data_IF_556140637350
#
_entry.id   IF_556140637350
#
_cell.length_a   1.000
_cell.length_b   1.000
_cell.length_c   1.000
_cell.angle_alpha   90.00
_cell.angle_beta   90.00
_cell.angle_gamma   90.00
#
_symmetry.space_group_name_H-M   'P 1'
#
loop_
_entity.id
_entity.type
_entity.pdbx_description
1 polymer ?
#
# COMPACT_ATOMS: atom_id res chain seq x y z
N UNK A 1 -4.96 -15.12 39.92
CA UNK A 1 -5.85 -14.99 39.24
C UNK A 1 -6.04 -13.49 38.83
N UNK A 2 -5.69 -12.64 37.78
CA UNK A 2 -6.23 -12.02 37.09
C UNK A 2 -7.14 -12.10 35.91
N UNK A 3 -8.33 -12.59 36.00
CA UNK A 3 -9.33 -11.46 35.51
C UNK A 3 -9.40 -10.81 34.29
N UNK A 4 -10.23 -11.59 33.07
CA UNK A 4 -10.91 -10.83 32.00
C UNK A 4 -10.12 -9.67 31.36
N UNK A 5 -8.74 -9.60 30.40
CA UNK A 5 -8.93 -8.20 29.64
C UNK A 5 -8.33 -8.71 28.04
N UNK A 6 -8.87 -9.98 27.64
CA UNK A 6 -8.05 -10.01 26.24
C UNK A 6 -8.80 -9.99 25.07
N UNK A 7 -9.90 -9.64 25.32
CA UNK A 7 -10.77 -9.90 23.61
C UNK A 7 -11.20 -8.70 23.02
N UNK A 8 -10.73 -7.73 23.75
CA UNK A 8 -10.63 -6.09 23.08
C UNK A 8 -9.44 -5.78 22.30
N UNK A 9 -8.16 -5.98 22.72
CA UNK A 9 -7.14 -5.72 22.04
C UNK A 9 -6.80 -6.43 21.05
N UNK A 10 -7.59 -8.05 20.83
CA UNK A 10 -7.55 -8.80 19.99
C UNK A 10 -8.51 -8.00 18.46
N UNK A 11 -9.73 -7.33 19.22
CA UNK A 11 -10.53 -6.43 17.86
C UNK A 11 -9.53 -5.36 17.30
N UNK A 12 -9.23 -4.65 18.04
CA UNK A 12 -8.59 -3.40 17.50
C UNK A 12 -7.23 -3.83 16.51
N UNK A 13 -6.52 -5.09 17.48
CA UNK A 13 -5.03 -5.69 16.47
C UNK A 13 -6.13 -6.03 14.32
N UNK A 14 -6.98 -6.70 14.98
CA UNK A 14 -7.36 -7.29 13.32
C UNK A 14 -8.25 -6.21 12.84
N UNK A 15 -8.71 -5.46 13.20
CA UNK A 15 -9.01 -3.91 12.62
C UNK A 15 -7.81 -3.35 11.96
N UNK A 16 -6.27 -3.14 12.66
CA UNK A 16 -5.11 -2.73 12.35
C UNK A 16 -4.69 -2.96 11.41
N UNK A 17 -4.77 -4.34 11.70
CA UNK A 17 -4.01 -5.85 10.34
C UNK A 17 -5.12 -5.22 8.98
N UNK A 18 -6.24 -5.75 9.45
CA UNK A 18 -7.25 -5.46 8.22
C UNK A 18 -7.18 -3.62 7.12
N UNK A 19 -7.08 -2.54 8.21
CA UNK A 19 -6.79 -1.60 7.63
C UNK A 19 -5.40 -1.63 6.40
N UNK A 20 -4.11 -2.24 6.95
CA UNK A 20 -3.08 -2.00 6.76
C UNK A 20 -3.11 -2.65 5.12
N UNK A 21 -3.72 -4.22 5.18
CA UNK A 21 -3.75 -5.12 3.91
C UNK A 21 -4.41 -4.10 2.99
N UNK A 22 -5.71 -3.63 3.36
CA UNK A 22 -6.30 -2.77 2.09
C UNK A 22 -5.81 -1.65 2.07
N UNK A 23 -5.54 -0.78 2.33
CA UNK A 23 -4.74 0.09 2.36
C UNK A 23 -3.37 -0.03 1.29
N UNK A 24 -2.65 0.05 2.02
CA UNK A 24 -1.12 0.15 1.95
C UNK A 24 -0.68 -1.50 1.31
N UNK A 25 -0.50 -2.56 1.84
CA UNK A 25 -0.38 -3.91 1.09
C UNK A 25 -0.63 -3.70 -0.42
N UNK A 26 -2.09 -4.57 -0.33
CA UNK A 26 -2.54 -4.65 -1.85
C UNK A 26 -2.39 -3.68 -2.54
N UNK A 27 -2.63 -2.52 -2.16
CA UNK A 27 -2.23 -1.23 -3.70
C UNK A 27 -0.68 -0.80 -4.03
N UNK A 28 0.13 -1.63 -2.96
CA UNK A 28 1.29 -1.49 -3.26
C UNK A 28 2.25 -2.46 -3.95
N UNK A 29 1.83 -3.90 -4.19
CA UNK A 29 1.43 -5.06 -5.00
C UNK A 29 1.29 -4.96 -6.24
N UNK A 30 -0.18 -4.03 -6.16
CA UNK A 30 -0.80 -3.89 -7.28
C UNK A 30 0.26 -2.63 -8.43
N UNK A 31 0.40 -1.72 -7.60
CA UNK A 31 1.81 -0.51 -8.66
C UNK A 31 3.04 -1.39 -8.70
N UNK A 32 3.78 -2.37 -7.72
CA UNK A 32 5.24 -2.62 -8.52
C UNK A 32 4.94 -3.94 -9.29
N UNK A 33 3.88 -4.13 -10.00
CA UNK A 33 3.59 -5.35 -10.81
C UNK A 33 4.34 -6.38 -10.36
N UNK A 34 3.91 -6.71 -9.40
CA UNK A 34 4.48 -7.87 -8.09
C UNK A 34 4.22 -9.35 -9.62
N UNK A 35 5.60 -9.92 -9.67
CA UNK A 35 5.92 -11.34 -10.70
C UNK A 35 4.80 -12.07 -10.29
N UNK A 36 4.64 -12.13 -8.90
CA UNK A 36 3.77 -13.21 -8.81
C UNK A 36 1.88 -13.16 -8.84
N UNK A 37 1.80 -11.78 -9.36
CA UNK A 37 0.23 -11.24 -9.97
C UNK A 37 -0.12 -10.18 -10.70
N UNK A 38 0.49 -10.57 -12.20
CA UNK A 38 0.79 -10.06 -13.65
C UNK A 38 -0.77 -8.96 -13.70
N UNK A 39 -1.57 -9.57 -13.55
CA UNK A 39 -3.26 -9.30 -14.00
C UNK A 39 -4.32 -8.46 -12.89
N UNK A 40 -3.77 -7.98 -11.95
CA UNK A 40 -4.46 -7.35 -10.85
C UNK A 40 -5.92 -6.44 -11.50
N UNK A 41 -6.80 -6.51 -11.74
CA UNK A 41 -7.74 -4.99 -12.01
C UNK A 41 -7.73 -4.22 -11.57
N UNK A 42 -7.27 -3.79 -10.59
CA UNK A 42 -7.32 -2.88 -9.88
C UNK A 42 -5.93 -2.31 -8.86
N UNK A 43 -5.88 -1.00 -8.56
CA UNK A 43 -4.57 -0.33 -7.83
C UNK A 43 -4.61 0.79 -6.86
N UNK A 44 -6.32 0.40 -6.74
CA UNK A 44 -6.69 1.76 -5.19
C UNK A 44 -7.06 0.94 -4.24
N UNK A 45 -6.63 1.62 -3.09
CA UNK A 45 -7.09 0.85 -1.75
C UNK A 45 -8.60 0.41 -1.29
N UNK A 46 -9.80 1.15 -1.79
CA UNK A 46 -11.19 1.18 -1.37
C UNK A 46 -11.84 0.12 -2.69
N UNK A 47 -10.72 -0.14 -4.09
CA UNK A 47 -10.98 -1.07 -4.63
C UNK A 47 -11.12 -2.66 -4.20
N UNK A 48 -10.21 -2.66 -3.51
CA UNK A 48 -9.32 -4.04 -2.98
C UNK A 48 -10.58 -4.38 -1.17
N UNK A 49 -10.95 -3.28 -0.71
CA UNK A 49 -11.69 -3.54 0.47
C UNK A 49 -13.37 -3.77 0.20
N UNK A 50 -13.70 -3.20 -1.10
CA UNK A 50 -14.93 -3.53 -1.64
C UNK A 50 -15.04 -4.90 -2.15
N UNK A 51 -13.47 -5.29 -3.02
CA UNK A 51 -14.20 -6.94 -3.53
C UNK A 51 -13.95 -7.60 -2.62
N UNK A 52 -12.98 -7.72 -1.54
CA UNK A 52 -12.74 -8.55 -0.03
C UNK A 52 -13.86 -8.64 0.85
N UNK A 53 -14.69 -7.63 1.15
CA UNK A 53 -15.74 -7.54 1.92
C UNK A 53 -17.13 -8.16 1.28
N UNK A 54 -17.02 -7.90 -0.04
CA UNK A 54 -18.51 -8.23 -0.92
C UNK A 54 -18.23 -9.68 -1.00
N UNK A 55 -17.37 -10.51 -0.62
CA UNK A 55 -16.66 -11.91 -1.39
C UNK A 55 -16.70 -12.31 0.27
N UNK A 56 -16.62 -11.62 1.58
CA UNK A 56 -16.61 -12.26 3.03
C UNK A 56 -17.80 -12.06 3.66
N UNK A 57 -18.10 -10.71 3.28
CA UNK A 57 -19.51 -10.42 4.39
C UNK A 57 -20.73 -10.13 3.43
N UNK A 58 -20.74 -9.92 2.18
CA UNK A 58 -21.65 -9.99 1.32
C UNK A 58 -22.03 -11.65 0.61
N UNK A 59 -21.14 -12.64 1.26
CA UNK A 59 -21.66 -13.91 0.56
C UNK A 59 -21.73 -14.79 2.01
N UNK A 60 -22.82 -16.02 1.61
CA UNK A 60 -23.49 -16.73 3.00
C UNK A 60 -22.02 -17.63 2.80
N UNK A 61 -21.02 -17.88 1.74
CA UNK A 61 -19.73 -18.68 1.75
C UNK A 61 -18.69 -18.62 2.85
N UNK A 62 -18.50 -19.19 3.50
CA UNK A 62 -17.47 -19.71 4.41
C UNK A 62 -16.12 -19.33 4.12
N UNK A 63 -16.12 -19.87 2.89
CA UNK A 63 -15.00 -20.25 2.21
C UNK A 63 -14.93 -19.64 0.88
N UNK A 64 -14.76 -18.79 -0.02
CA UNK A 64 -14.79 -18.08 -1.14
C UNK A 64 -13.64 -18.77 -1.95
N UNK A 65 -13.74 -19.90 -2.31
CA UNK A 65 -12.84 -20.29 -3.26
C UNK A 65 -13.59 -19.74 -4.53
N UNK A 66 -12.27 -20.24 -5.62
CA UNK A 66 -12.78 -20.08 -6.94
C UNK A 66 -14.02 -20.08 -7.77
N UNK A 67 -14.50 -21.34 -7.56
CA UNK A 67 -15.52 -22.40 -7.20
C UNK A 67 -16.88 -22.06 -6.83
N UNK A 68 -17.09 -20.70 -5.39
CA UNK A 68 -18.44 -21.07 -5.00
C UNK A 68 -19.46 -20.28 -5.51
N UNK A 69 -20.48 -21.01 -5.60
CA UNK A 69 -22.00 -20.84 -7.11
C UNK A 69 -22.62 -19.68 -5.68
N UNK A 70 -22.43 -19.10 -4.97
CA UNK A 70 -22.85 -18.35 -3.85
C UNK A 70 -22.98 -16.76 -4.24
N UNK A 71 -24.07 -16.35 -4.31
CA UNK A 71 -24.38 -14.88 -5.06
C UNK A 71 -24.17 -13.70 -3.86
N UNK A 72 -23.28 -13.31 -4.40
CA UNK A 72 -22.99 -11.77 -3.63
C UNK A 72 -23.37 -11.10 -3.82
N UNK A 73 -23.88 -10.17 -2.42
CA UNK A 73 -24.53 -8.86 -1.72
C UNK A 73 -23.66 -7.79 -1.92
N UNK A 74 -23.59 -6.54 -1.91
CA UNK A 74 -22.99 -5.62 -1.16
C UNK A 74 -22.59 -5.59 0.08
N UNK A 75 -21.72 -5.37 0.04
CA UNK A 75 -21.32 -5.72 2.11
C UNK A 75 -22.30 -4.36 2.80
N UNK A 76 -22.49 -3.67 2.27
CA UNK A 76 -22.97 -2.36 2.72
C UNK A 76 -24.36 -2.47 2.70
N UNK A 77 -25.02 -3.71 2.52
CA UNK A 77 -26.48 -4.27 2.41
C UNK A 77 -26.54 -5.40 4.10
N UNK A 78 -24.86 -5.76 3.97
CA UNK A 78 -25.22 -6.38 5.82
C UNK A 78 -24.72 -5.59 6.64
N UNK A 79 -23.54 -5.01 6.82
CA UNK A 79 -23.32 -4.35 7.77
C UNK A 79 -23.16 -2.43 7.36
N UNK A 80 -23.25 -2.02 8.09
CA UNK A 80 -22.90 -0.19 8.23
C UNK A 80 -21.65 0.73 7.98
N UNK A 81 -21.71 1.78 7.65
CA UNK A 81 -20.25 2.43 7.57
C UNK A 81 -19.84 3.26 8.82
N UNK A 82 -18.47 3.47 8.97
CA UNK A 82 -17.13 2.65 7.62
C UNK A 82 -17.42 0.84 8.56
N UNK A 83 -16.95 -0.33 7.83
CA UNK A 83 -17.02 -1.26 7.83
C UNK A 83 -15.99 -1.52 8.91
N UNK A 84 -14.93 -0.92 8.74
CA UNK A 84 -13.80 -1.53 9.79
C UNK A 84 -14.27 -1.27 11.27
N UNK A 85 -15.15 -0.43 11.34
CA UNK A 85 -15.72 -0.03 12.97
C UNK A 85 -16.59 -0.94 13.01
N UNK A 86 -17.82 -1.74 12.26
CA UNK A 86 -18.92 -2.06 12.26
C UNK A 86 -18.40 -3.71 11.84
N UNK A 87 -17.48 -4.23 11.60
CA UNK A 87 -17.11 -5.79 11.68
C UNK A 87 -17.05 -6.02 13.25
N UNK A 88 -17.49 -7.50 13.79
CA UNK A 88 -16.61 -8.23 14.41
C UNK A 88 -15.11 -8.96 14.38
N UNK A 89 -15.10 -9.65 14.94
CA UNK A 89 -13.78 -10.41 15.11
C UNK A 89 -13.56 -11.56 13.95
N UNK A 90 -14.71 -11.99 13.75
CA UNK A 90 -14.59 -13.39 12.62
C UNK A 90 -14.43 -12.75 11.30
N UNK A 91 -15.56 -11.59 11.09
CA UNK A 91 -15.65 -10.79 9.92
C UNK A 91 -14.24 -10.53 9.39
N UNK A 92 -13.28 -9.76 10.60
CA UNK A 92 -11.97 -9.39 10.02
C UNK A 92 -11.26 -10.21 9.72
N UNK A 93 -11.43 -11.15 10.64
CA UNK A 93 -10.39 -12.71 10.24
C UNK A 93 -10.64 -13.02 8.70
N UNK A 94 -11.81 -13.67 8.16
CA UNK A 94 -12.32 -13.99 6.78
C UNK A 94 -11.83 -12.58 6.19
N UNK A 95 -11.93 -11.04 6.23
CA UNK A 95 -11.53 -10.37 5.38
C UNK A 95 -10.03 -10.35 5.55
N UNK A 96 -8.80 -10.24 6.25
CA UNK A 96 -7.67 -10.82 6.43
C UNK A 96 -7.14 -12.01 5.65
N UNK A 97 -7.66 -13.07 6.06
CA UNK A 97 -7.51 -14.72 5.06
C UNK A 97 -7.61 -14.51 3.69
N UNK A 98 -8.89 -14.06 3.55
CA UNK A 98 -8.77 -13.48 1.84
C UNK A 98 -7.95 -12.88 1.45
N UNK A 99 -7.58 -11.52 2.25
CA UNK A 99 -6.62 -10.75 1.35
C UNK A 99 -5.14 -11.12 1.68
N UNK A 100 -4.33 -11.96 2.62
CA UNK A 100 -3.31 -12.38 2.66
C UNK A 100 -3.30 -13.71 1.26
N UNK A 101 -4.55 -14.50 1.32
CA UNK A 101 -4.76 -15.11 -0.30
C UNK A 101 -4.54 -14.59 -1.00
N UNK A 102 -5.46 -13.46 -1.59
CA UNK A 102 -5.06 -12.49 -2.51
C UNK A 102 -3.12 -11.88 -2.66
N UNK A 103 -3.13 -11.64 -1.58
CA UNK A 103 -1.73 -11.26 -1.39
C UNK A 103 -0.36 -12.45 -2.24
N UNK A 104 -0.53 -14.08 -1.46
CA UNK A 104 0.14 -14.84 -1.50
C UNK A 104 -0.06 -15.65 -3.57
N UNK A 105 -1.12 -15.01 -3.94
CA UNK A 105 -1.71 -16.01 -5.32
C UNK A 105 -2.42 -16.86 -5.28
N UNK A 106 -3.09 -17.40 -4.05
CA UNK A 106 -3.31 -18.33 -3.81
C UNK A 106 -5.35 -18.27 -3.95
N UNK A 107 -5.70 -16.89 -4.46
CA UNK A 107 -6.86 -16.38 -4.43
C UNK A 107 -7.12 -15.18 -5.82
N UNK A 108 -7.73 -15.58 -7.30
CA UNK A 108 -7.96 -15.01 -8.40
C UNK A 108 -8.77 -13.74 -8.21
N UNK A 109 -8.06 -12.35 -7.83
CA UNK A 109 -8.64 -11.14 -7.42
C UNK A 109 -9.45 -10.89 -8.87
N UNK A 110 -9.36 -11.15 -10.18
CA UNK A 110 -10.12 -10.96 -10.95
C UNK A 110 -11.26 -11.67 -11.29
N UNK A 111 -11.62 -13.02 -10.69
CA UNK A 111 -12.50 -13.76 -10.47
C UNK A 111 -13.22 -12.94 -9.38
N UNK A 112 -12.71 -12.51 -7.98
CA UNK A 112 -13.39 -11.57 -6.99
C UNK A 112 -14.21 -10.82 -7.39
N UNK A 113 -13.50 -9.85 -8.46
CA UNK A 113 -13.69 -8.14 -8.78
C UNK A 113 -15.12 -9.17 -9.46
N UNK A 114 -15.33 -9.74 -10.15
CA UNK A 114 -16.26 -10.05 -11.50
C UNK A 114 -17.46 -10.53 -10.70
N UNK A 115 -17.10 -11.16 -9.60
CA UNK A 115 -18.77 -11.53 -8.54
C UNK A 115 -18.87 -10.27 -7.34
N UNK A 116 -18.13 -9.66 -7.68
CA UNK A 116 -18.48 -8.42 -6.86
C UNK A 116 -19.57 -6.70 -7.36
N UNK A 117 -18.86 -7.25 -8.87
CA UNK A 117 -19.39 -6.06 -9.67
C UNK A 117 -20.48 -7.03 -10.22
N UNK A 118 -20.93 -8.11 -10.14
CA UNK A 118 -22.43 -9.18 -10.73
C UNK A 118 -22.89 -8.63 -9.47
N UNK A 119 -22.98 -8.98 -8.32
CA UNK A 119 -23.54 -8.67 -7.03
C UNK A 119 -24.16 -7.23 -7.01
N UNK A 120 -23.28 -6.32 -7.46
CA UNK A 120 -23.71 -4.75 -7.62
C UNK A 120 -24.75 -4.23 -8.61
N UNK A 121 -25.35 -5.34 -9.53
CA UNK A 121 -25.54 -5.39 -10.47
C UNK A 121 -24.60 -4.58 -11.48
N UNK A 122 -23.52 -4.50 -11.86
CA UNK A 122 -22.75 -4.01 -12.94
C UNK A 122 -21.76 -4.82 -14.02
N UNK A 123 -22.97 -5.96 -14.09
CA UNK A 123 -22.27 -6.84 -15.16
C UNK A 123 -22.80 -5.93 -16.66
N UNK A 124 -21.37 -5.41 -16.93
CA UNK A 124 -20.72 -5.72 -18.36
C UNK A 124 -19.32 -4.56 -18.35
N UNK A 125 -18.92 -5.33 -19.11
CA UNK A 125 -17.47 -4.44 -19.89
C UNK A 125 -16.00 -4.32 -18.80
N UNK A 126 -15.43 -4.84 -18.35
CA UNK A 126 -13.56 -4.94 -18.19
C UNK A 126 -12.85 -5.91 -18.34
N UNK A 127 -13.53 -6.68 -19.05
CA UNK A 127 -12.67 -8.00 -19.66
C UNK A 127 -13.24 -8.87 -20.23
N UNK A 128 -12.94 -8.28 -21.88
CA UNK A 128 -13.43 -9.36 -23.02
C UNK A 128 -12.02 -10.32 -23.25
N UNK A 129 -11.73 -11.36 -22.68
CA UNK A 129 -10.96 -12.15 -22.99
C UNK A 129 -11.29 -12.07 -24.90
N UNK A 130 -10.01 -12.13 -25.85
CA UNK A 130 -9.55 -12.00 -27.56
C UNK A 130 -9.99 -13.21 -28.02
N UNK A 131 -10.40 -13.64 -29.13
CA UNK A 131 -10.71 -14.72 -29.68
C UNK A 131 -10.18 -14.23 -31.17
N UNK A 132 -9.17 -15.10 -31.89
CA UNK A 132 -8.55 -14.48 -33.17
C UNK A 132 -9.74 -15.07 -34.00
N UNK A 133 -9.76 -14.39 -35.40
CA UNK A 133 -9.96 -14.45 -36.58
C UNK A 133 -10.94 -13.64 -37.54
N UNK A 134 -10.43 -12.60 -38.64
CA UNK A 134 -11.07 -12.55 -39.52
C UNK A 134 -12.58 -12.10 -40.24
N UNK A 135 -12.19 -10.97 -40.04
CA UNK A 135 -12.86 -10.11 -41.51
C UNK A 135 -12.23 -8.95 -41.96
N UNK A 136 -11.44 -9.47 -42.96
CA UNK A 136 -11.27 -8.13 -44.00
C UNK A 136 -12.65 -7.34 -44.59
N UNK A 137 -12.38 -5.89 -45.27
CA UNK A 137 -13.19 -5.34 -46.22
C UNK A 137 -14.27 -4.87 -45.47
N UNK A 138 -14.10 -3.12 -45.51
CA UNK A 138 -14.20 -2.22 -46.36
C UNK A 138 -14.02 -1.09 -45.71
N UNK A 139 -13.52 0.52 -46.78
CA UNK A 139 -13.53 1.44 -45.87
C UNK A 139 -14.55 2.15 -46.55
N UNK A 140 -15.31 2.98 -45.88
CA UNK A 140 -15.58 4.50 -45.65
C UNK A 140 -15.47 5.12 -44.59
N UNK A 141 -14.99 6.23 -45.27
CA UNK A 141 -14.75 7.52 -44.83
C UNK A 141 -16.18 8.19 -44.21
N UNK A 142 -16.16 8.93 -42.99
CA UNK A 142 -16.82 9.59 -42.64
C UNK A 142 -16.32 10.98 -41.61
N UNK A 143 -15.37 11.89 -42.04
CA UNK A 143 -16.18 13.55 -42.46
C UNK A 143 -16.53 14.33 -41.61
N UNK A 144 -15.61 15.24 -41.39
CA UNK A 144 -15.86 16.32 -40.47
C UNK A 144 -17.09 16.60 -40.39
N UNK A 145 -18.13 17.30 -40.09
CA UNK A 145 -18.94 18.57 -40.28
C UNK A 145 -18.39 19.66 -39.34
N UNK A 146 -18.44 20.77 -39.57
CA UNK A 146 -18.22 21.94 -38.61
C UNK A 146 -19.79 22.65 -39.13
N UNK A 147 -20.56 22.87 -38.41
CA UNK A 147 -21.89 23.59 -38.58
C UNK A 147 -22.19 24.28 -37.19
N UNK A 148 -22.31 25.54 -37.11
CA UNK A 148 -22.36 26.14 -35.94
C UNK A 148 -23.96 26.62 -35.80
N UNK A 149 -24.45 26.62 -34.38
CA UNK A 149 -26.22 27.63 -34.49
C UNK A 149 -25.44 28.05 -32.96
N UNK A 150 -26.27 28.92 -32.61
CA UNK A 150 -26.02 29.50 -31.19
C UNK A 150 -27.70 29.67 -30.84
N UNK A 151 -27.82 29.49 -29.37
CA UNK A 151 -27.68 29.83 -28.15
C UNK A 151 -28.55 29.67 -27.21
N UNK A 152 -28.60 29.74 -25.86
CA UNK A 152 -29.29 29.83 -24.89
C UNK A 152 -28.85 29.21 -23.72
N UNK A 153 -27.65 30.02 -22.91
CA UNK A 153 -27.55 29.59 -21.70
C UNK A 153 -28.83 29.56 -20.45
N UNK A 154 -28.97 28.28 -19.80
CA UNK A 154 -29.51 29.09 -18.31
C UNK A 154 -29.04 27.31 -17.21
N UNK A 155 -28.77 28.22 -16.14
CA UNK A 155 -28.10 27.15 -14.99
C UNK A 155 -28.24 25.89 -14.57
N UNK A 156 -26.81 25.26 -14.16
CA UNK A 156 -27.09 24.01 -13.59
C UNK A 156 -26.95 23.99 -12.45
N UNK A 157 -28.38 24.11 -11.55
CA UNK A 157 -28.43 23.90 -9.89
C UNK A 157 -30.20 23.71 -10.26
N UNK A 158 -30.51 22.18 -10.12
CA UNK A 158 -31.95 21.29 -9.45
C UNK A 158 -31.42 20.16 -9.76
N UNK A 159 -30.45 19.19 -9.90
CA UNK A 159 -31.02 17.75 -10.11
C UNK A 159 -30.34 17.21 -8.67
N UNK A 160 -30.04 17.77 -7.59
CA UNK A 160 -29.88 16.98 -6.45
C UNK A 160 -30.26 17.11 -5.08
N UNK A 161 -31.79 17.04 -5.22
CA UNK A 161 -32.73 17.28 -4.20
C UNK A 161 -33.83 16.45 -4.38
N UNK A 162 -33.91 15.81 -5.25
CA UNK A 162 -34.87 14.38 -5.72
C UNK A 162 -34.73 13.02 -5.03
N UNK A 163 -33.65 12.62 -4.26
CA UNK A 163 -33.33 11.28 -4.46
C UNK A 163 -33.23 10.91 -2.75
N UNK A 164 -33.84 12.15 -2.08
CA UNK A 164 -33.42 11.86 -0.40
C UNK A 164 -35.09 12.18 0.36
N UNK A 165 -35.96 11.25 -0.46
CA UNK A 165 -37.38 11.30 0.38
C UNK A 165 -38.46 10.64 -0.45
N UNK A 166 -38.33 9.40 -0.10
CA UNK A 166 -38.57 8.07 -0.19
C UNK A 166 -38.25 6.60 0.46
N UNK A 167 -38.42 6.09 1.53
CA UNK A 167 -38.47 5.28 2.64
C UNK A 167 -38.79 5.34 4.44
N UNK A 168 -39.34 5.64 4.63
CA UNK A 168 -39.83 4.79 6.36
C UNK A 168 -41.22 4.03 5.49
N UNK A 169 -41.25 2.63 6.82
CA UNK A 169 -42.05 2.17 6.93
C UNK A 169 -42.39 0.85 5.69
N UNK A 170 -41.43 -0.21 6.31
CA UNK A 170 -42.27 -1.55 6.28
C UNK A 170 -41.88 -2.41 7.70
N UNK A 171 -42.63 -2.04 8.89
CA UNK A 171 -42.73 -3.26 9.55
C UNK A 171 -42.80 -4.71 9.39
N UNK A 172 -41.54 -5.31 9.71
CA UNK A 172 -42.24 -7.12 9.73
C UNK A 172 -41.27 -7.97 10.59
N UNK A 173 -41.67 -8.56 11.34
CA UNK A 173 -41.70 -9.08 12.42
C UNK A 173 -40.52 -9.75 12.34
N UNK A 174 -39.63 -9.98 13.73
CA UNK A 174 -38.53 -10.96 14.16
C UNK A 174 -39.27 -12.09 14.60
N UNK A 175 -39.43 -13.34 13.64
CA UNK A 175 -39.29 -14.83 14.35
C UNK A 175 -37.62 -15.27 14.51
N UNK A 176 -38.26 -15.51 15.97
CA UNK A 176 -37.12 -16.19 16.31
C UNK A 176 -36.93 -17.32 15.31
N UNK A 177 -35.33 -17.32 15.12
CA UNK A 177 -34.84 -18.62 14.78
C UNK A 177 -34.08 -19.38 16.35
N UNK A 178 -34.82 -20.25 16.57
CA UNK A 178 -34.09 -21.19 17.60
C UNK A 178 -32.29 -21.55 17.43
N UNK A 179 -31.88 -22.05 18.34
CA UNK A 179 -30.87 -22.26 18.67
C UNK A 179 -30.57 -23.46 17.87
N UNK A 180 -29.47 -23.66 17.17
CA UNK A 180 -29.10 -24.74 16.06
C UNK A 180 -27.39 -24.18 16.04
N UNK A 181 -26.71 -24.91 16.63
CA UNK A 181 -25.41 -24.97 16.18
C UNK A 181 -24.90 -25.72 14.92
N UNK A 182 -24.48 -24.49 14.15
CA UNK A 182 -24.05 -24.43 12.96
C UNK A 182 -22.30 -24.67 12.97
N UNK A 183 -21.58 -25.68 13.45
CA UNK A 183 -20.11 -25.89 13.28
C UNK A 183 -19.60 -25.41 11.98
N UNK A 184 -19.07 -23.96 12.71
CA UNK A 184 -18.20 -23.25 11.57
C UNK A 184 -16.80 -24.04 11.46
N UNK A 185 -16.63 -25.49 10.56
CA UNK A 185 -14.85 -25.42 10.32
C UNK A 185 -14.97 -24.34 8.93
N UNK A 186 -14.51 -23.15 9.92
CA UNK A 186 -13.75 -22.35 9.39
C UNK A 186 -11.98 -22.39 10.00
N UNK A 187 -11.16 -22.74 9.45
CA UNK A 187 -9.75 -23.25 10.34
C UNK A 187 -9.77 -21.82 11.28
N UNK A 188 -10.19 -22.10 12.20
CA UNK A 188 -10.65 -20.44 13.46
C UNK A 188 -8.48 -20.01 13.60
N UNK A 189 -8.09 -19.66 12.20
CA UNK A 189 -6.73 -18.65 12.66
C UNK A 189 -7.03 -18.10 13.78
N UNK A 190 -5.97 -18.19 14.36
CA UNK A 190 -5.76 -17.54 15.82
C UNK A 190 -5.11 -16.22 15.25
N UNK A 191 -5.61 -14.97 16.01
CA UNK A 191 -5.27 -14.00 15.58
C UNK A 191 -3.24 -13.70 15.59
N UNK A 192 -3.01 -14.48 16.48
CA UNK A 192 -1.44 -14.73 16.73
C UNK A 192 -0.84 -15.81 14.89
N UNK A 193 -1.07 -16.27 14.95
CA UNK A 193 -1.02 -17.38 13.66
C UNK A 193 -1.20 -16.07 12.23
N UNK A 194 -2.04 -15.50 12.08
CA UNK A 194 -2.43 -14.37 11.19
C UNK A 194 -1.44 -13.26 11.41
N UNK A 195 -0.93 -12.74 12.31
CA UNK A 195 0.02 -11.98 12.99
C UNK A 195 1.29 -13.01 12.25
N UNK A 196 1.82 -13.73 12.91
CA UNK A 196 3.03 -13.98 12.14
C UNK A 196 3.38 -14.79 10.75
N UNK A 197 2.21 -14.31 10.34
CA UNK A 197 2.18 -14.70 8.48
C UNK A 197 2.28 -13.02 8.10
N UNK A 198 2.23 -12.49 8.97
CA UNK A 198 2.02 -10.84 8.60
C UNK A 198 3.26 -10.24 8.82
N UNK A 199 3.78 -11.21 10.09
CA UNK A 199 5.52 -10.38 10.28
C UNK A 199 6.78 -10.75 8.93
N UNK A 200 6.45 -12.31 8.69
CA UNK A 200 7.32 -12.20 8.10
C UNK A 200 6.72 -11.48 6.32
N UNK A 201 5.78 -11.10 5.99
CA UNK A 201 5.61 -10.61 5.00
C UNK A 201 5.93 -9.61 5.07
N UNK A 202 5.49 -8.67 5.99
CA UNK A 202 6.16 -6.97 6.48
C UNK A 202 7.51 -6.77 6.38
N UNK A 203 8.17 -8.11 7.47
CA UNK A 203 9.77 -7.94 7.70
C UNK A 203 10.50 -8.07 5.70
N UNK A 204 9.92 -8.71 4.87
CA UNK A 204 10.12 -8.87 3.59
C UNK A 204 10.14 -7.87 2.33
N UNK A 205 9.09 -7.06 2.70
CA UNK A 205 8.45 -6.18 2.17
C UNK A 205 9.42 -4.76 2.88
N UNK A 206 9.40 -4.42 4.02
CA UNK A 206 9.84 -3.08 4.51
C UNK A 206 11.51 -3.23 4.79
N UNK A 207 12.06 -3.98 4.48
CA UNK A 207 14.02 -3.84 4.74
C UNK A 207 13.84 -3.95 3.36
N UNK A 208 15.37 -3.58 2.21
CA UNK A 208 15.78 -3.90 1.27
C UNK A 208 16.30 -5.68 2.02
N UNK A 209 15.70 -6.77 1.31
CA UNK A 209 16.20 -8.03 1.25
C UNK A 209 18.05 -7.70 1.81
N UNK A 210 18.39 -9.30 2.68
CA UNK A 210 19.43 -9.44 2.76
C UNK A 210 20.96 -9.72 1.55
N UNK A 211 19.72 -9.67 0.80
CA UNK A 211 20.41 -10.26 -0.66
C UNK A 211 20.76 -9.33 -1.46
N UNK A 212 19.54 -7.76 -1.16
CA UNK A 212 19.49 -6.54 -2.52
C UNK A 212 20.58 -5.46 -1.30
N UNK A 213 20.64 -6.15 -0.55
CA UNK A 213 21.97 -5.05 0.37
C UNK A 213 22.90 -5.38 0.10
N UNK A 214 23.18 -7.19 -0.11
CA UNK A 214 24.33 -7.66 -0.27
C UNK A 214 24.94 -7.19 -1.51
N UNK A 215 23.83 -7.35 -2.40
CA UNK A 215 24.41 -6.99 -4.14
C UNK A 215 24.37 -5.50 -4.14
N UNK A 216 24.01 -4.56 -3.03
CA UNK A 216 24.19 -3.39 -3.09
C UNK A 216 25.69 -3.32 -2.84
N UNK A 217 26.11 -3.36 -2.12
CA UNK A 217 26.83 -3.07 -1.20
C UNK A 217 28.18 -3.89 -2.02
N UNK A 218 28.37 -5.01 -2.96
CA UNK A 218 29.12 -5.38 -4.05
C UNK A 218 29.41 -4.71 -4.98
N UNK A 219 28.11 -4.11 -5.61
CA UNK A 219 28.24 -2.92 -6.39
C UNK A 219 29.07 -1.20 -5.94
N UNK A 220 28.77 -0.89 -4.84
CA UNK A 220 29.49 -0.10 -4.66
C UNK A 220 31.09 -0.41 -4.07
N UNK A 221 31.51 -1.79 -4.35
CA UNK A 221 32.87 -2.14 -3.65
C UNK A 221 33.63 -2.03 -4.89
N UNK A 222 33.11 -2.75 -6.26
CA UNK A 222 33.53 -3.07 -7.47
C UNK A 222 33.27 -1.65 -8.45
N UNK A 223 32.39 -0.58 -8.31
CA UNK A 223 32.74 0.57 -8.45
C UNK A 223 34.56 1.88 -7.85
N UNK A 224 34.95 1.53 -9.22
CA UNK A 224 36.74 2.13 -9.25
C UNK A 224 36.65 3.77 -9.39
N UNK A 225 35.24 3.81 -9.66
CA UNK A 225 35.04 5.75 -9.95
C UNK A 225 34.87 5.81 -8.36
N UNK A 226 34.71 5.69 -7.39
CA UNK A 226 34.24 6.04 -6.06
C UNK A 226 36.10 6.49 -5.23
N UNK A 227 35.37 7.52 -4.85
CA UNK A 227 36.18 7.97 -3.74
C UNK A 227 36.40 7.64 -2.53
N UNK A 228 37.35 7.44 -1.93
CA UNK A 228 36.87 6.74 -0.59
C UNK A 228 36.03 6.90 0.42
N UNK A 229 35.90 8.76 0.31
CA UNK A 229 35.20 9.24 0.76
C UNK A 229 33.71 8.75 0.72
N UNK A 230 33.06 8.88 -0.91
CA UNK A 230 31.95 8.53 -1.77
C UNK A 230 31.61 6.80 -0.81
N UNK A 231 32.28 5.91 -1.32
CA UNK A 231 31.73 4.51 -0.89
C UNK A 231 31.57 4.32 0.93
N UNK A 232 32.44 4.81 1.65
CA UNK A 232 31.79 5.42 2.95
C UNK A 232 30.64 5.86 2.97
N UNK A 233 30.99 6.74 2.58
CA UNK A 233 29.25 7.44 2.45
C UNK A 233 27.80 6.72 1.82
N UNK A 234 28.01 5.73 1.14
CA UNK A 234 27.16 4.94 0.25
C UNK A 234 26.51 3.83 1.19
N UNK A 235 27.84 3.20 1.92
CA UNK A 235 27.81 2.07 2.50
C UNK A 235 27.41 2.49 4.14
N UNK A 236 27.46 3.44 4.73
CA UNK A 236 26.73 4.26 5.74
C UNK A 236 24.97 4.41 5.74
N UNK A 237 24.89 5.33 4.81
CA UNK A 237 23.61 5.11 3.95
C UNK A 237 22.32 4.29 3.38
N UNK A 238 22.97 3.38 3.33
CA UNK A 238 22.59 1.64 3.30
C UNK A 238 21.68 1.15 5.09
N UNK A 239 22.30 1.71 6.07
CA UNK A 239 22.17 1.84 7.40
C UNK A 239 20.65 2.43 7.72
N UNK A 240 20.11 3.68 6.95
CA UNK A 240 19.01 4.53 7.47
C UNK A 240 17.61 3.79 6.62
N UNK A 241 16.90 3.07 7.84
CA UNK A 241 15.65 2.39 7.52
C UNK A 241 14.36 2.63 6.58
N UNK A 242 13.97 2.16 5.95
CA UNK A 242 12.69 2.27 5.25
C UNK A 242 11.59 2.93 6.75
N UNK A 243 11.08 4.10 6.20
CA UNK A 243 10.20 5.04 6.59
C UNK A 243 10.98 5.89 7.67
N UNK A 244 12.67 5.94 7.73
CA UNK A 244 13.29 6.90 8.53
C UNK A 244 13.77 7.80 7.73
N UNK A 245 14.42 8.93 8.24
CA UNK A 245 15.05 9.87 7.55
C UNK A 245 16.35 10.31 8.26
N UNK A 246 17.46 10.87 7.65
CA UNK A 246 18.37 11.46 8.71
C UNK A 246 18.84 12.68 7.76
N UNK A 247 19.53 13.40 8.08
CA UNK A 247 20.41 14.71 7.43
C UNK A 247 21.75 15.18 7.29
N UNK A 248 21.41 15.76 6.51
CA UNK A 248 23.00 16.12 5.96
C UNK A 248 24.26 16.63 7.33
N UNK A 249 23.46 17.10 8.16
CA UNK A 249 24.94 17.13 9.20
C UNK A 249 24.64 16.34 10.07
N UNK A 250 23.99 15.21 10.82
CA UNK A 250 24.22 13.82 11.57
C UNK A 250 25.08 12.93 10.08
N UNK A 251 24.68 12.78 9.34
CA UNK A 251 25.83 11.54 8.26
C UNK A 251 26.94 12.03 8.02
N UNK A 252 27.90 14.05 8.05
CA UNK A 252 28.83 14.23 7.99
C UNK A 252 29.62 14.60 9.34
N UNK A 253 28.86 14.54 10.27
CA UNK A 253 29.41 13.91 12.19
C UNK A 253 29.72 12.38 11.36
N UNK A 254 29.11 12.13 11.24
CA UNK A 254 29.58 10.36 11.53
C UNK A 254 30.64 9.99 10.56
N UNK A 255 30.36 10.97 9.50
CA UNK A 255 31.37 10.61 8.24
C UNK A 255 32.83 11.06 8.69
N UNK A 256 32.92 12.27 9.72
CA UNK A 256 34.18 13.30 9.82
C UNK A 256 34.15 14.45 8.47
N UNK A 257 33.21 14.50 8.09
CA UNK A 257 33.07 14.98 6.91
C UNK A 257 32.17 16.55 7.40
N UNK A 258 31.96 17.08 6.02
CA UNK A 258 31.01 18.40 6.05
C UNK A 258 29.51 18.47 5.28
N UNK A 259 28.78 19.14 5.78
CA UNK A 259 27.18 18.19 5.00
C UNK A 259 27.64 18.75 3.33
N UNK A 260 28.23 19.99 3.19
CA UNK A 260 28.42 20.34 1.54
C UNK A 260 29.25 18.80 0.84
N UNK A 261 29.79 18.54 1.37
CA UNK A 261 30.53 17.22 0.51
C UNK A 261 29.34 16.02 1.02
N UNK A 262 29.00 16.09 1.78
CA UNK A 262 27.75 14.67 2.17
C UNK A 262 26.70 15.37 0.40
N UNK A 263 26.30 16.48 0.50
CA UNK A 263 25.42 17.15 -0.36
C UNK A 263 25.79 16.43 -2.38
N UNK A 264 27.01 16.85 -2.07
CA UNK A 264 27.77 16.57 -3.61
C UNK A 264 27.92 15.04 -3.54
N UNK A 265 27.78 14.52 -2.93
CA UNK A 265 27.59 12.56 -2.91
C UNK A 265 26.59 12.19 -3.23
N UNK A 266 25.48 13.10 -2.70
CA UNK A 266 24.02 12.79 -2.65
C UNK A 266 23.66 12.67 -4.50
N UNK A 267 24.14 13.86 -4.82
CA UNK A 267 23.30 14.55 -6.00
C UNK A 267 23.98 13.25 -7.10
N UNK A 268 25.52 12.86 -6.75
CA UNK A 268 26.03 12.25 -7.90
C UNK A 268 26.12 10.64 -7.45
N UNK A 269 24.79 10.17 -6.69
CA UNK A 269 24.77 8.71 -6.29
C UNK A 269 24.15 7.93 -7.61
N UNK A 270 25.60 7.44 -8.22
CA UNK A 270 24.80 6.15 -9.47
C UNK A 270 24.16 4.94 -8.86
N UNK A 271 23.61 4.76 -7.39
CA UNK A 271 23.12 3.42 -6.73
C UNK A 271 21.99 3.85 -6.68
N UNK A 272 21.24 5.17 -7.25
CA UNK A 272 19.64 5.48 -6.98
C UNK A 272 19.01 4.91 -7.31
N UNK A 273 18.09 4.22 -6.79
CA UNK A 273 17.22 4.36 -5.33
C UNK A 273 17.94 3.29 -4.39
N UNK A 274 18.41 2.34 -4.60
CA UNK A 274 19.12 1.30 -3.93
C UNK A 274 19.91 2.07 -2.34
N UNK A 275 21.03 2.93 -3.45
CA UNK A 275 21.55 3.49 -2.17
C UNK A 275 20.36 4.81 -1.57
N UNK A 276 20.02 4.95 -0.67
CA UNK A 276 18.74 5.55 -0.18
C UNK A 276 18.97 7.48 -0.24
N UNK A 277 19.28 8.12 -1.69
CA UNK A 277 19.86 9.25 -1.24
C UNK A 277 18.38 10.51 -0.86
N UNK A 278 17.70 9.71 -1.11
CA UNK A 278 16.04 10.68 -0.74
C UNK A 278 15.57 10.43 0.38
N UNK A 279 16.37 9.53 1.47
CA UNK A 279 15.62 10.20 3.01
C UNK A 279 17.00 10.86 3.87
N UNK A 280 17.65 11.60 2.98
CA UNK A 280 18.22 12.60 3.56
C UNK A 280 18.24 13.79 3.25
N UNK A 281 17.77 14.60 4.56
CA UNK A 281 17.17 15.75 4.53
C UNK A 281 18.11 17.30 4.94
N UNK A 282 17.34 18.30 4.63
CA UNK A 282 18.20 19.14 5.44
C UNK A 282 17.34 19.11 6.82
N UNK A 283 18.82 20.29 7.41
CA UNK A 283 18.69 20.31 9.00
C UNK A 283 17.55 21.10 9.52
N UNK A 284 16.82 21.93 8.83
CA UNK A 284 15.77 22.85 9.16
C UNK A 284 14.43 22.13 9.22
N UNK A 285 14.39 20.54 8.61
CA UNK A 285 13.64 19.86 8.15
C UNK A 285 12.62 20.02 7.35
N UNK A 286 13.48 21.04 5.87
CA UNK A 286 12.64 21.04 4.79
C UNK A 286 13.26 19.87 4.14
N UNK A 287 12.64 19.43 2.98
CA UNK A 287 12.40 18.56 1.77
C UNK A 287 14.38 18.51 1.37
N UNK A 288 14.82 19.45 1.11
CA UNK A 288 16.30 19.72 1.17
C UNK A 288 16.34 19.50 -0.59
N UNK A 289 17.36 19.42 -1.07
CA UNK A 289 17.83 19.32 -2.65
C UNK A 289 17.75 18.03 -2.98
N UNK A 290 17.49 17.51 -4.40
CA UNK A 290 17.60 16.58 -4.60
C UNK A 290 18.05 16.47 -6.27
N UNK A 291 18.91 15.64 -6.43
CA UNK A 291 19.78 15.26 -7.77
C UNK A 291 19.98 16.37 -8.46
N UNK A 292 20.80 17.35 -7.91
CA UNK A 292 21.00 18.88 -8.00
C UNK A 292 20.34 20.25 -8.43
N UNK A 293 18.85 19.50 -7.97
CA UNK A 293 17.80 20.81 -7.66
C UNK A 293 17.48 21.14 -6.69
N UNK A 294 17.22 22.71 -6.49
CA UNK A 294 16.44 23.10 -4.76
C UNK A 294 15.96 24.04 -5.46
N UNK A 295 14.46 24.00 -5.00
CA UNK A 295 13.57 25.35 -4.89
C UNK A 295 13.70 26.30 -4.19
N UNK A 296 14.36 27.87 -5.06
CA UNK A 296 14.45 29.15 -4.05
C UNK A 296 13.01 29.85 -3.71
N UNK A 297 12.22 29.28 -3.95
CA UNK A 297 10.83 30.20 -4.17
C UNK A 297 9.76 29.05 -3.12
N UNK A 298 9.91 28.50 -3.06
CA UNK A 298 8.82 27.49 -1.90
C UNK A 298 8.29 26.09 -2.41
N UNK A 299 8.55 25.90 -3.83
CA UNK A 299 7.72 25.58 -4.65
C UNK A 299 8.31 24.41 -5.41
N UNK A 300 8.30 23.24 -4.56
CA UNK A 300 9.37 22.30 -5.16
C UNK A 300 9.46 21.92 -6.56
N UNK A 301 10.75 21.19 -6.89
CA UNK A 301 11.08 21.08 -8.63
C UNK A 301 10.58 19.39 -8.37
N UNK A 302 10.71 19.04 -9.93
CA UNK A 302 9.93 17.98 -10.33
C UNK A 302 10.72 16.88 -9.52
N UNK A 303 12.32 17.50 -9.37
CA UNK A 303 12.72 16.46 -8.29
C UNK A 303 12.85 16.12 -7.13
N UNK A 304 12.49 17.40 -6.88
CA UNK A 304 11.90 17.42 -4.92
C UNK A 304 10.94 16.72 -5.18
N UNK A 305 9.82 16.94 -5.87
CA UNK A 305 8.42 15.82 -5.92
C UNK A 305 8.81 14.51 -5.97
N UNK A 306 9.78 14.28 -6.62
CA UNK A 306 9.89 12.73 -7.13
C UNK A 306 10.39 12.44 -5.48
N UNK A 307 11.34 13.07 -5.18
CA UNK A 307 11.94 12.40 -3.46
C UNK A 307 11.20 12.35 -2.48
N UNK A 308 9.98 13.22 -2.93
CA UNK A 308 8.87 13.27 -1.79
C UNK A 308 8.24 12.22 -1.82
N UNK A 309 7.95 11.93 -3.36
CA UNK A 309 7.52 10.53 -3.96
C UNK A 309 7.44 9.43 -3.30
N UNK A 310 9.11 9.09 -3.43
CA UNK A 310 10.43 8.10 -2.92
C UNK A 310 9.87 7.80 -1.56
N UNK A 311 9.60 9.01 -1.04
CA UNK A 311 10.25 8.86 1.13
C UNK A 311 8.32 8.85 1.10
N UNK A 312 7.23 8.98 0.74
CA UNK A 312 6.13 8.14 0.91
C UNK A 312 6.39 6.72 0.44
N UNK A 313 7.06 6.13 -0.60
CA UNK A 313 6.07 5.13 -1.10
C UNK A 313 7.33 4.04 -0.12
N UNK A 314 8.84 4.73 0.29
CA UNK A 314 9.32 4.18 1.35
C UNK A 314 8.59 4.04 3.00
N UNK A 315 7.44 3.29 2.62
CA UNK A 315 6.86 3.09 4.34
C UNK A 315 7.70 2.00 4.84
N UNK A 316 7.42 2.07 6.17
CA UNK A 316 7.92 0.74 6.67
C UNK A 316 6.53 0.19 7.63
N UNK A 317 6.10 -1.00 7.62
CA UNK A 317 5.24 -1.53 8.55
C UNK A 317 5.75 -2.15 9.62
N UNK A 318 5.47 -1.90 11.32
CA UNK A 318 6.27 -2.21 12.48
C UNK A 318 4.96 -3.05 12.66
N UNK A 319 5.47 -4.15 13.31
CA UNK A 319 3.92 -5.04 14.05
C UNK A 319 4.25 -4.44 15.43
N UNK A 320 3.29 -4.22 16.15
CA UNK A 320 3.36 -4.46 17.59
C UNK A 320 2.31 -4.84 18.22
N UNK A 321 2.45 -5.06 19.62
CA UNK A 321 1.54 -5.83 20.41
C UNK A 321 -0.07 -4.71 19.80
N UNK A 322 -0.64 -3.80 19.64
CA UNK A 322 -1.56 -3.19 19.25
C UNK A 322 -1.27 -3.41 17.54
N UNK A 323 -1.08 -4.19 17.05
CA UNK A 323 -1.04 -4.32 15.62
C UNK A 323 -0.12 -3.77 14.74
N UNK A 324 -0.62 -3.47 13.63
CA UNK A 324 0.46 -3.01 12.29
C UNK A 324 0.50 -1.55 12.33
N UNK A 325 1.62 -1.22 12.71
CA UNK A 325 1.85 0.22 12.47
C UNK A 325 2.41 0.95 11.36
N UNK A 326 1.97 1.77 10.63
CA UNK A 326 2.77 2.00 9.71
C UNK A 326 3.53 3.41 9.62
N UNK A 327 4.75 2.93 9.69
CA UNK A 327 5.69 4.07 9.44
C UNK A 327 6.54 4.63 8.42
N UNK A 328 6.74 5.71 8.36
CA UNK A 328 7.01 6.63 7.04
C UNK A 328 7.46 8.13 7.73
N UNK A 329 7.90 8.92 6.71
CA UNK A 329 8.77 9.84 7.02
C UNK A 329 7.49 11.02 6.80
N UNK A 330 6.96 11.77 8.02
CA UNK A 330 5.94 12.56 7.67
C UNK A 330 5.88 14.04 7.64
N UNK A 331 5.27 14.54 6.96
CA UNK A 331 5.61 16.10 6.89
C UNK A 331 4.57 17.14 7.26
N UNK A 332 4.69 18.24 8.66
CA UNK A 332 3.19 19.07 8.58
C UNK A 332 2.84 20.06 7.34
N UNK A 333 1.82 20.98 7.70
CA UNK A 333 0.97 21.71 7.06
C UNK A 333 2.22 22.78 6.43
N UNK A 334 3.33 22.61 6.90
CA UNK A 334 4.26 24.07 6.54
C UNK A 334 5.75 23.43 5.53
N UNK A 335 5.53 21.76 5.23
CA UNK A 335 6.19 20.84 4.56
C UNK A 335 7.82 20.78 5.33
N UNK A 336 7.55 20.89 6.77
CA UNK A 336 8.93 20.53 7.24
C UNK A 336 8.42 19.04 7.74
N UNK A 337 9.76 17.96 7.73
CA UNK A 337 9.62 16.76 8.43
C UNK A 337 9.26 16.30 9.60
N UNK A 338 8.59 15.65 10.28
CA UNK A 338 8.10 15.39 11.87
C UNK A 338 8.56 13.74 12.02
N UNK A 339 9.54 13.92 13.26
CA UNK A 339 10.03 13.15 14.04
C UNK A 339 11.36 13.10 14.49
N UNK A 340 12.27 11.82 14.93
CA UNK A 340 13.24 12.44 15.22
C UNK A 340 14.67 11.94 14.02
N UNK A 341 15.45 12.65 13.55
CA UNK A 341 16.33 12.32 12.45
C UNK A 341 17.06 11.12 12.92
N UNK A 342 17.51 10.02 12.61
CA UNK A 342 18.29 8.85 12.23
C UNK A 342 19.91 8.97 12.34
N UNK A 343 20.40 8.80 13.26
CA UNK A 343 21.93 9.03 13.44
C UNK A 343 23.07 7.45 13.57
N UNK A 344 21.84 6.33 13.92
CA UNK A 344 22.46 4.96 13.72
C UNK A 344 22.56 4.55 12.87
N UNK A 345 24.41 5.27 12.40
CA UNK A 345 24.49 4.63 11.15
C UNK A 345 25.56 3.91 10.84
N UNK A 346 25.88 2.92 10.34
CA UNK A 346 26.85 1.54 10.76
C UNK A 346 27.85 1.97 9.56
N UNK A 347 29.45 1.32 9.66
CA UNK A 347 30.37 1.63 9.40
C UNK A 347 30.31 -0.27 8.85
N UNK A 348 31.54 0.10 7.58
CA UNK A 348 31.73 -1.75 6.77
C UNK A 348 31.81 -2.69 8.06
N UNK A 349 32.42 -2.35 9.16
CA UNK A 349 32.64 -3.47 9.81
C UNK A 349 31.26 -4.20 10.67
N UNK A 350 30.24 -3.36 10.54
CA UNK A 350 28.79 -3.26 10.96
C UNK A 350 28.02 -4.35 10.04
N UNK A 351 28.13 -4.09 8.89
CA UNK A 351 27.50 -4.37 7.74
C UNK A 351 28.23 -6.25 7.41
N UNK A 352 29.01 -6.31 7.58
CA UNK A 352 29.93 -7.61 7.38
C UNK A 352 29.38 -8.54 8.84
N UNK A 353 29.10 -8.03 9.83
CA UNK A 353 29.05 -8.70 10.98
C UNK A 353 27.20 -9.13 10.25
N UNK A 354 26.32 -7.72 10.31
CA UNK A 354 25.31 -8.16 9.83
C UNK A 354 24.43 -9.03 8.98
N UNK A 355 25.61 -8.83 7.48
CA UNK A 355 25.10 -9.39 6.44
C UNK A 355 26.37 -10.60 5.56
N UNK A 356 26.88 -10.98 6.27
CA UNK A 356 28.40 -11.48 6.97
C UNK A 356 29.42 -11.28 5.19
N UNK A 357 30.45 -11.93 5.03
CA UNK A 357 31.32 -11.42 3.83
C UNK A 357 31.06 -10.80 2.49
N UNK A 358 31.24 -10.01 2.43
CA UNK A 358 30.69 -8.91 1.05
C UNK A 358 31.89 -8.96 0.17
N UNK A 359 32.47 -10.34 -0.08
CA UNK A 359 33.42 -10.55 -1.77
C UNK A 359 32.60 -10.78 -3.02
#
# INVERSE_FOLDING_TARGET
MPRNAPLQDDLETLRSIWKTLYSSILPSLARTKDPAQPKWPVTLDHCFARIILDNTIGSSDSNPSENGTSRVVPWDTVIGRPAVRQMNADQLRAAIDLGQRIQKGEADLVTLDQRSLEGRGKAEHKYSAGETQRRAADGVKRKRNDGKDELDAKPLQDQRKARYAKKKQSTLAFDRISDGESKVNAAATRTGDLLESLEGDLNVKSMPSREEIRNTLKRIDRDESLTPFRRRLYTSLLSVPRGQYTNYAALAAHLGSVARAVGNGMRNNPFAPDVPCHRVLARDGSIGGFGGDWSRDGTLTDKQEKKMRLLKEDRSYILTHLGVRQEGVKFDSAGKVKGRVWDGFWDREDFVKEYGEIT
#
